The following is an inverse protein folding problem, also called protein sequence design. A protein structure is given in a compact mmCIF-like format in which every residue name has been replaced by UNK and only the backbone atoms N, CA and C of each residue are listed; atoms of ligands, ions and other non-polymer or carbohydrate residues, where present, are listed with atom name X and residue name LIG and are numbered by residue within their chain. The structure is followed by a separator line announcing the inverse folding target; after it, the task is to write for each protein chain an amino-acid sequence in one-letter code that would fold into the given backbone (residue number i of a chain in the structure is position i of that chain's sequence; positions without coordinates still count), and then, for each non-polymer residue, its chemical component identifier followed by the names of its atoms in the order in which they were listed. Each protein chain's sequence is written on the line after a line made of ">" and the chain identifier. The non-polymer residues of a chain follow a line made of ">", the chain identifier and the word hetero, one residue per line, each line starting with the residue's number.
data_IF_302446838400
#
_entry.id   IF_302446838400
#
_cell.length_a   1.000
_cell.length_b   1.000
_cell.length_c   1.000
_cell.angle_alpha   90.00
_cell.angle_beta   90.00
_cell.angle_gamma   90.00
#
_symmetry.space_group_name_H-M   'P 1'
#
loop_
_entity.id
_entity.type
_entity.pdbx_description
1 polymer ?
#
# COMPACT_ATOMS: atom_id res chain seq x y z
N UNK A 1 11.18 7.06 7.70
CA UNK A 1 10.46 6.66 6.56
C UNK A 1 8.94 6.88 7.04
N UNK A 2 8.16 7.42 7.02
CA UNK A 2 6.53 7.55 7.45
C UNK A 2 5.43 6.64 6.56
N UNK A 3 4.56 6.18 7.35
CA UNK A 3 3.81 5.62 6.35
C UNK A 3 2.42 6.41 5.25
N UNK A 4 2.77 6.16 4.25
CA UNK A 4 1.96 6.69 3.21
C UNK A 4 0.55 7.24 3.22
N UNK A 5 -0.34 5.65 4.11
CA UNK A 5 -1.72 6.27 3.95
C UNK A 5 -2.34 6.86 5.40
N UNK A 6 -1.15 6.97 6.35
CA UNK A 6 -1.79 7.78 7.36
C UNK A 6 -1.32 9.92 7.07
N UNK A 7 -0.30 9.40 6.01
CA UNK A 7 0.59 11.07 5.56
C UNK A 7 -0.58 11.24 4.51
N UNK A 8 -1.06 10.55 3.84
CA UNK A 8 -2.84 11.19 3.50
C UNK A 8 -3.84 11.60 4.12
N UNK A 9 -3.92 11.10 5.12
CA UNK A 9 -5.04 11.35 6.18
C UNK A 9 -4.66 12.09 7.36
N UNK A 10 -3.21 13.41 6.68
CA UNK A 10 -2.48 14.54 7.90
C UNK A 10 -2.15 14.00 9.00
N UNK A 11 -1.74 12.32 8.95
CA UNK A 11 -1.11 11.61 10.02
C UNK A 11 0.07 11.58 9.85
N UNK A 12 1.12 11.49 10.94
CA UNK A 12 2.30 10.69 11.12
C UNK A 12 2.46 9.34 11.45
N UNK A 13 2.91 8.54 11.04
CA UNK A 13 3.15 7.34 11.57
C UNK A 13 3.85 6.56 11.15
N UNK A 14 5.28 6.05 11.98
CA UNK A 14 6.53 5.03 11.40
C UNK A 14 6.09 4.23 10.60
N UNK A 15 6.77 3.90 9.42
CA UNK A 15 6.61 2.82 8.67
C UNK A 15 7.66 1.84 8.87
N UNK A 16 7.03 0.65 9.20
CA UNK A 16 7.83 -0.63 9.37
C UNK A 16 8.21 -1.54 8.36
N UNK A 17 7.55 -1.42 7.23
CA UNK A 17 7.39 -2.00 6.44
C UNK A 17 7.52 -0.85 5.00
N UNK A 18 8.22 -1.87 4.02
CA UNK A 18 7.88 -0.88 2.61
C UNK A 18 7.58 -1.70 1.37
N UNK A 19 7.17 -1.16 0.30
CA UNK A 19 6.59 -2.21 -0.71
C UNK A 19 7.27 -2.20 -1.95
N UNK A 20 7.96 -3.54 -2.05
CA UNK A 20 9.02 -3.58 -2.59
C UNK A 20 8.94 -3.50 -4.42
N UNK A 21 7.27 -2.86 -4.34
CA UNK A 21 7.13 -2.58 -6.34
C UNK A 21 6.96 -0.53 -6.41
N UNK A 22 6.61 -0.40 -5.23
CA UNK A 22 6.64 1.22 -5.44
C UNK A 22 7.28 2.19 -4.87
N UNK A 23 7.82 1.27 -3.25
CA UNK A 23 8.34 2.02 -2.50
C UNK A 23 7.69 2.87 -1.42
N UNK A 24 6.56 2.80 -1.32
CA UNK A 24 5.51 3.29 0.11
C UNK A 24 5.71 2.59 0.68
N UNK A 25 6.05 3.49 1.93
CA UNK A 25 6.01 3.12 3.96
C UNK A 25 4.45 2.68 3.91
N UNK A 26 4.58 1.59 4.80
CA UNK A 26 3.14 1.41 5.81
C UNK A 26 3.69 1.39 7.13
N UNK A 27 2.94 1.44 7.91
CA UNK A 27 3.02 1.03 9.73
C UNK A 27 2.39 -0.17 9.48
N UNK A 28 2.83 -0.99 10.83
CA UNK A 28 2.41 -1.86 11.45
C UNK A 28 0.80 -2.23 11.03
N UNK A 29 -0.10 -1.56 11.06
CA UNK A 29 -1.60 -1.54 10.96
C UNK A 29 -2.37 -1.50 9.56
N UNK A 30 -1.70 -0.65 8.84
CA UNK A 30 -1.63 -0.48 7.35
C UNK A 30 -1.16 -1.62 6.50
N UNK A 31 0.01 -2.58 6.91
CA UNK A 31 0.98 -3.30 6.52
C UNK A 31 -0.22 -4.39 6.70
N UNK A 32 -0.44 -4.95 7.56
CA UNK A 32 -1.66 -5.91 8.20
C UNK A 32 -2.57 -5.82 7.15
N UNK A 33 -3.49 -4.76 7.05
CA UNK A 33 -4.66 -4.54 6.05
C UNK A 33 -4.48 -4.78 4.56
N UNK A 34 -3.66 -4.13 4.18
CA UNK A 34 -2.66 -4.70 2.99
C UNK A 34 -2.85 -6.22 2.48
N UNK A 35 -2.02 -7.12 3.58
CA UNK A 35 -1.90 -8.55 3.63
C UNK A 35 -2.93 -9.14 3.49
N UNK A 36 -4.43 -8.54 4.03
CA UNK A 36 -5.29 -9.24 4.49
C UNK A 36 -6.26 -8.78 3.31
N UNK A 37 -6.31 -7.89 2.26
CA UNK A 37 -7.16 -7.36 1.12
C UNK A 37 -6.83 -8.23 0.33
N UNK A 38 -7.00 -9.59 0.35
CA UNK A 38 -7.56 -10.25 -1.30
C UNK A 38 -8.95 -10.46 -1.72
N UNK A 39 -9.25 -9.92 -3.06
CA UNK A 39 -9.89 -9.48 -3.53
C UNK A 39 -9.92 -10.71 -4.68
N UNK A 40 -11.25 -12.18 -4.73
CA UNK A 40 -11.34 -13.05 -5.78
C UNK A 40 -9.86 -13.72 -5.84
N UNK A 41 -9.26 -13.92 -4.59
CA UNK A 41 -8.05 -14.67 -4.42
C UNK A 41 -6.24 -14.03 -5.00
N UNK A 42 -6.67 -13.00 -5.51
CA UNK A 42 -6.15 -12.08 -5.92
C UNK A 42 -4.78 -10.88 -4.75
N UNK A 43 -3.32 -11.40 -4.58
CA UNK A 43 -3.00 -10.57 -3.32
C UNK A 43 -2.77 -9.52 -4.01
N UNK A 44 -2.83 -8.48 -3.63
CA UNK A 44 -2.44 -7.25 -3.50
C UNK A 44 -1.45 -6.51 -2.77
N UNK A 45 -0.43 -6.40 -3.59
CA UNK A 45 0.36 -6.04 -2.80
C UNK A 45 0.70 -4.94 -2.12
N UNK A 46 -0.23 -3.86 -2.59
CA UNK A 46 -0.40 -2.55 -2.00
C UNK A 46 -1.53 -1.71 -2.59
N UNK A 47 -2.23 -1.22 -1.12
CA UNK A 47 -3.44 -0.70 -1.04
C UNK A 47 -3.53 0.45 -1.84
N UNK A 48 -2.53 1.22 -2.45
CA UNK A 48 -2.67 2.41 -3.05
C UNK A 48 -3.08 2.33 -4.28
N UNK A 49 -3.16 1.05 -5.00
CA UNK A 49 -3.86 0.96 -6.84
C UNK A 49 -5.02 1.35 -6.82
N UNK A 50 -6.16 2.22 -7.20
CA UNK A 50 -7.36 2.77 -7.42
C UNK A 50 -8.01 1.05 -8.14
N UNK A 51 -8.76 0.54 -7.74
CA UNK A 51 -9.50 -0.47 -8.53
C UNK A 51 -10.05 -0.46 -9.77
N UNK A 52 -9.08 0.81 -10.75
CA UNK A 52 -9.32 1.23 -12.50
C UNK A 52 -7.89 1.22 -12.89
N UNK A 53 -6.98 1.23 -12.12
CA UNK A 53 -5.47 1.80 -12.53
C UNK A 53 -4.78 0.51 -13.46
N UNK A 54 -5.67 -0.52 -14.06
CA UNK A 54 -4.70 -1.17 -14.91
C UNK A 54 -4.18 -0.35 -16.21
N UNK A 55 -3.34 0.53 -15.90
CA UNK A 55 -2.62 1.44 -16.71
C UNK A 55 -1.22 2.18 -16.21
N UNK A 56 0.12 1.82 -15.78
CA UNK A 56 0.75 1.76 -16.82
C UNK A 56 2.25 0.70 -16.33
N UNK A 57 2.30 -0.30 -17.04
CA UNK A 57 3.51 -1.29 -16.74
C UNK A 57 4.33 -0.77 -18.17
N UNK A 58 4.16 0.86 -18.70
CA UNK A 58 5.10 0.83 -19.51
C UNK A 58 6.37 0.37 -19.62
N UNK A 59 6.89 -0.67 -20.02
CA UNK A 59 8.19 -1.04 -20.35
C UNK A 59 9.26 -0.15 -20.00
#
# INVERSE_FOLDING_TARGET
>A
MTCYICSRGGNAAPAVAVCIHCGAGLCMTHFVEAQSASVAGMKYTCPHMPLGAAAKKAR
#
